data_IF_667788020025
#
_entry.id   IF_667788020025
#
_cell.length_a   1.000
_cell.length_b   1.000
_cell.length_c   1.000
_cell.angle_alpha   90.00
_cell.angle_beta   90.00
_cell.angle_gamma   90.00
#
_symmetry.space_group_name_H-M   'P 1'
#
loop_
_entity.id
_entity.type
_entity.pdbx_description
1 polymer ?
#
# COMPACT_ATOMS: atom_id res chain seq x y z
N UNK A 1 8.64 8.41 5.24
CA UNK A 1 8.59 8.65 3.77
C UNK A 1 7.98 6.78 3.17
N UNK A 2 6.87 6.79 2.24
CA UNK A 2 6.23 5.73 2.03
C UNK A 2 7.08 4.38 1.59
N UNK A 3 8.67 5.33 1.30
CA UNK A 3 8.99 3.63 0.44
C UNK A 3 9.18 3.04 1.71
N UNK A 4 9.90 3.70 3.10
CA UNK A 4 10.37 2.58 4.11
C UNK A 4 8.68 1.44 4.02
N UNK A 5 7.64 1.82 4.08
CA UNK A 5 6.59 1.14 4.41
C UNK A 5 6.65 -0.13 2.91
N UNK A 6 7.30 0.22 1.92
CA UNK A 6 6.90 -0.36 1.08
C UNK A 6 8.55 -1.23 0.83
N UNK A 7 9.59 -0.88 0.78
CA UNK A 7 10.82 -1.68 1.40
C UNK A 7 11.26 -2.72 2.97
N UNK A 8 10.89 -2.13 4.10
CA UNK A 8 10.93 -2.61 4.94
C UNK A 8 9.94 -4.18 5.08
N UNK A 9 11.05 -5.46 5.85
CA UNK A 9 10.09 -6.67 5.68
C UNK A 9 9.24 -6.90 6.55
N UNK A 10 9.41 -6.33 7.50
CA UNK A 10 8.22 -5.84 8.72
C UNK A 10 6.58 -4.96 8.39
N UNK A 11 6.79 -4.90 6.87
CA UNK A 11 5.64 -4.15 6.23
C UNK A 11 5.00 -4.98 6.48
N UNK A 12 3.20 -4.74 7.03
CA UNK A 12 2.12 -5.34 7.17
C UNK A 12 1.81 -5.84 5.58
N UNK A 13 1.80 -5.18 5.04
CA UNK A 13 1.75 -5.98 3.18
C UNK A 13 2.36 -7.24 2.83
N UNK A 14 3.64 -7.28 3.60
CA UNK A 14 4.55 -8.52 3.23
C UNK A 14 4.15 -9.53 3.64
N UNK A 15 3.93 -9.32 5.09
CA UNK A 15 4.15 -9.90 6.62
C UNK A 15 2.75 -10.80 6.33
N UNK A 16 1.63 -10.30 5.83
CA UNK A 16 0.46 -10.71 6.01
C UNK A 16 -0.25 -11.09 4.59
N UNK A 17 1.04 -11.26 3.34
CA UNK A 17 0.24 -11.61 2.17
C UNK A 17 0.98 -12.85 2.02
N UNK A 18 0.68 -14.27 1.82
CA UNK A 18 0.80 -15.46 1.39
C UNK A 18 1.57 -15.50 0.37
N UNK A 19 2.64 -16.13 0.46
CA UNK A 19 3.88 -16.52 -0.76
C UNK A 19 3.30 -16.98 -1.76
N UNK A 20 3.30 -16.03 -3.18
CA UNK A 20 2.98 -16.79 -4.44
C UNK A 20 1.55 -16.03 -4.68
N UNK A 21 0.84 -15.63 -3.66
CA UNK A 21 0.01 -14.51 -3.61
C UNK A 21 -0.05 -12.62 -4.34
N UNK A 22 -0.93 -12.44 -4.70
CA UNK A 22 -1.00 -10.97 -5.73
C UNK A 22 -0.48 -10.50 -4.46
N UNK A 23 -0.03 -9.35 -4.34
CA UNK A 23 0.59 -8.49 -3.13
C UNK A 23 -0.12 -7.65 -2.74
N UNK A 24 -1.09 -7.19 -2.93
CA UNK A 24 -1.85 -5.91 -2.41
C UNK A 24 -3.32 -7.36 -1.92
N UNK A 25 -3.55 -8.82 -1.80
CA UNK A 25 -4.73 -9.63 -1.96
C UNK A 25 -5.28 -9.46 -0.48
N UNK A 26 -4.25 -8.84 0.32
CA UNK A 26 -4.85 -8.79 1.77
C UNK A 26 -4.92 -7.18 2.05
N UNK A 27 -3.86 -6.61 1.80
CA UNK A 27 -3.96 -5.02 2.10
C UNK A 27 -3.44 -4.22 1.22
N UNK A 28 -4.19 -3.50 0.25
CA UNK A 28 -4.54 -3.09 -0.72
C UNK A 28 -4.03 -1.29 -0.09
N UNK A 29 -2.98 -1.30 -0.80
CA UNK A 29 -1.58 0.41 -0.55
C UNK A 29 -2.18 0.65 -1.55
N UNK A 30 -2.59 2.11 -1.76
CA UNK A 30 -2.46 3.25 -2.73
C UNK A 30 -2.16 4.54 -2.25
N UNK A 31 -1.87 4.90 -3.27
CA UNK A 31 -0.91 6.31 -2.71
C UNK A 31 -1.78 7.30 -4.07
N UNK A 32 -1.70 8.65 -3.16
CA UNK A 32 -2.05 9.93 -3.36
C UNK A 32 -0.95 10.96 -3.08
N UNK A 33 -0.75 11.72 -4.39
CA UNK A 33 0.71 12.49 -4.62
C UNK A 33 0.31 13.68 -4.79
N UNK A 34 1.15 14.68 -4.31
CA UNK A 34 0.37 16.30 -4.39
C UNK A 34 0.63 16.81 -5.70
N UNK A 35 1.37 16.04 -6.25
CA UNK A 35 1.93 16.95 -7.93
C UNK A 35 0.66 16.73 -9.11
N UNK A 36 0.63 17.19 -10.07
CA UNK A 36 -0.34 17.04 -11.39
C UNK A 36 0.45 15.26 -11.88
N UNK A 37 -1.17 14.94 -12.30
CA UNK A 37 -1.01 13.00 -13.12
C UNK A 37 0.03 13.74 -14.58
N UNK A 38 0.03 14.45 -15.12
CA UNK A 38 1.16 15.11 -16.14
C UNK A 38 2.37 14.84 -15.60
N UNK A 39 2.68 15.23 -14.34
CA UNK A 39 3.94 15.95 -14.00
C UNK A 39 4.83 14.07 -12.66
N UNK A 40 3.69 13.55 -13.10
CA UNK A 40 4.21 11.96 -12.39
C UNK A 40 4.61 11.36 -13.33
N UNK A 41 5.86 10.81 -12.42
CA UNK A 41 6.96 10.09 -13.20
C UNK A 41 6.30 8.32 -13.33
N UNK A 42 5.49 8.10 -13.59
CA UNK A 42 4.79 6.35 -13.21
C UNK A 42 5.79 5.51 -12.84
N UNK A 43 6.37 5.89 -13.91
CA UNK A 43 7.65 4.56 -14.84
C UNK A 43 8.41 4.49 -13.13
N UNK A 44 8.76 5.49 -12.31
CA UNK A 44 9.85 5.72 -11.30
C UNK A 44 9.12 5.29 -9.95
N UNK A 45 7.85 5.01 -10.08
CA UNK A 45 6.69 4.53 -8.96
C UNK A 45 7.34 3.43 -8.25
N UNK A 46 7.60 2.88 -6.97
CA UNK A 46 7.88 1.91 -6.45
C UNK A 46 6.77 0.67 -6.83
N UNK A 47 7.64 -0.22 -7.38
CA UNK A 47 7.07 -1.70 -7.48
C UNK A 47 5.83 -2.16 -6.59
N UNK A 48 5.41 -1.78 -5.53
CA UNK A 48 4.47 -2.22 -4.75
C UNK A 48 3.14 -1.13 -4.98
N UNK A 49 3.71 0.07 -5.57
CA UNK A 49 2.42 0.70 -5.77
C UNK A 49 1.97 0.46 -7.35
N UNK A 50 2.81 -0.73 -8.15
CA UNK A 50 2.05 -1.15 -9.86
C UNK A 50 2.17 -2.72 -9.15
N UNK A 51 1.67 -3.46 -8.59
CA UNK A 51 2.79 -4.57 -8.58
C UNK A 51 1.57 -5.70 -9.79
N UNK A 52 2.78 -6.73 -10.03
CA UNK A 52 2.49 -7.74 -11.03
C UNK A 52 1.33 -8.53 -10.28
N UNK A 53 0.44 -8.80 -11.32
CA UNK A 53 -0.49 -9.32 -10.48
C UNK A 53 -1.28 -10.60 -12.20
N UNK A 54 -1.84 -11.65 -11.39
CA UNK A 54 -2.53 -12.82 -12.20
C UNK A 54 -1.43 -13.28 -12.84
N UNK A 55 -1.61 -14.77 -13.42
CA UNK A 55 -1.59 -15.78 -14.26
C UNK A 55 -0.14 -15.11 -15.43
N UNK A 56 -0.74 -14.08 -15.91
CA UNK A 56 0.21 -13.23 -16.90
C UNK A 56 1.41 -11.96 -15.88
N UNK A 57 1.42 -11.95 -14.75
CA UNK A 57 2.12 -11.21 -14.35
C UNK A 57 1.97 -9.20 -14.37
N UNK A 58 0.83 -8.88 -14.76
CA UNK A 58 0.62 -7.34 -15.76
C UNK A 58 0.63 -6.68 -14.13
N UNK A 59 1.14 -5.68 -14.55
CA UNK A 59 1.08 -4.27 -13.75
C UNK A 59 -0.20 -3.81 -13.71
N UNK A 60 -0.43 -3.73 -12.17
CA UNK A 60 -1.64 -2.86 -11.94
C UNK A 60 -1.55 -1.33 -11.83
N UNK A 61 -1.49 -0.31 -12.79
CA UNK A 61 -1.73 0.66 -13.05
C UNK A 61 -2.72 1.56 -11.43
N UNK A 62 -3.75 1.15 -10.90
CA UNK A 62 -4.70 1.76 -10.26
C UNK A 62 -4.44 2.00 -9.02
N UNK A 63 -3.36 2.49 -8.49
CA UNK A 63 -2.68 2.33 -6.88
C UNK A 63 -2.28 3.78 -7.03
N UNK A 64 -2.17 4.46 -8.03
CA UNK A 64 -1.28 6.02 -7.84
C UNK A 64 -2.25 6.64 -8.11
N UNK A 65 -2.45 7.73 -7.41
CA UNK A 65 -3.22 8.94 -7.95
C UNK A 65 -2.91 10.35 -7.38
N UNK A 66 -2.99 11.12 -7.89
CA UNK A 66 -2.47 12.60 -8.21
C UNK A 66 -4.02 13.64 -7.68
N UNK A 67 -3.61 14.52 -7.11
CA UNK A 67 -4.27 15.60 -6.55
C UNK A 67 -4.94 16.18 -7.92
N UNK A 68 -6.49 16.51 -8.04
CA UNK A 68 -6.68 17.14 -9.10
C UNK A 68 -6.86 18.69 -8.59
N UNK A 69 -6.20 19.52 -9.45
CA UNK A 69 -5.99 21.03 -9.66
C UNK A 69 -7.36 21.64 -10.17
N UNK A 70 -8.27 21.14 -11.15
CA UNK A 70 -9.07 21.78 -11.47
C UNK A 70 -10.43 21.85 -11.07
N UNK A 71 -10.45 20.48 -10.15
CA UNK A 71 -11.89 20.42 -8.97
C UNK A 71 -11.23 21.04 -7.77
N UNK A 72 -10.59 19.93 -7.02
CA UNK A 72 -10.67 20.01 -5.81
C UNK A 72 -9.42 19.18 -5.25
N UNK A 73 -8.30 20.02 -4.99
CA UNK A 73 -7.34 19.23 -3.80
C UNK A 73 -7.64 18.89 -2.36
N UNK A 74 -7.57 17.50 -2.27
CA UNK A 74 -8.00 16.63 -1.35
C UNK A 74 -7.30 16.72 -0.16
N UNK A 75 -6.12 17.35 -0.22
CA UNK A 75 -5.04 17.96 0.80
C UNK A 75 -5.59 18.82 1.36
N UNK A 76 -5.82 20.01 0.56
CA UNK A 76 -6.96 20.80 1.26
C UNK A 76 -7.98 20.43 1.73
N UNK A 77 -8.57 19.96 1.33
CA UNK A 77 -9.93 19.58 1.16
C UNK A 77 -10.38 18.45 2.45
N UNK A 78 -9.23 17.55 2.94
CA UNK A 78 -9.19 16.92 4.13
C UNK A 78 -8.13 17.36 5.09
N UNK A 79 -7.88 18.37 4.92
CA UNK A 79 -6.77 19.36 5.49
C UNK A 79 -5.62 18.22 6.38
N UNK A 80 -4.88 17.66 5.30
CA UNK A 80 -4.23 16.66 5.42
C UNK A 80 -2.46 17.74 5.29
N UNK A 81 -1.60 17.66 6.27
CA UNK A 81 -0.19 18.50 5.80
C UNK A 81 0.53 17.82 5.06
N UNK A 82 0.58 18.86 4.23
CA UNK A 82 1.55 18.26 2.73
C UNK A 82 3.09 18.47 3.43
N UNK A 83 3.78 18.84 4.31
CA UNK A 83 5.12 19.00 4.69
C UNK A 83 5.35 17.25 5.05
N UNK A 84 4.13 16.77 6.18
CA UNK A 84 4.38 15.15 6.28
C UNK A 84 3.51 14.17 6.31
N UNK A 85 2.51 14.46 5.34
CA UNK A 85 1.58 13.73 4.52
C UNK A 85 1.08 12.85 6.01
N UNK A 86 0.17 11.97 5.87
CA UNK A 86 -0.19 10.67 6.30
C UNK A 86 -0.61 9.31 6.07
N UNK A 87 -0.24 7.98 6.62
CA UNK A 87 -1.03 7.33 6.39
C UNK A 87 -2.81 7.13 6.96
N UNK A 88 -3.51 6.61 6.06
CA UNK A 88 -5.02 6.54 6.45
C UNK A 88 -5.31 4.71 6.66
N UNK A 89 -5.58 3.83 7.36
CA UNK A 89 -5.74 2.69 7.40
C UNK A 89 -7.11 2.92 7.15
N UNK A 90 -8.05 2.37 6.60
CA UNK A 90 -9.30 1.84 6.54
C UNK A 90 -9.58 0.35 6.62
N UNK A 91 -10.60 -0.09 6.93
CA UNK A 91 -11.36 -1.04 7.21
C UNK A 91 -11.96 -1.87 5.73
N UNK A 92 -12.07 -2.86 5.57
CA UNK A 92 -12.84 -3.76 4.54
C UNK A 92 -14.67 -2.95 4.52
N UNK A 93 -15.02 -2.65 5.61
CA UNK A 93 -16.23 -2.05 5.66
C UNK A 93 -16.21 -0.07 5.67
N UNK A 94 -14.87 0.02 5.56
CA UNK A 94 -15.04 1.40 4.73
C UNK A 94 -14.75 2.54 5.85
N UNK A 95 -14.29 1.68 7.16
CA UNK A 95 -14.91 2.49 8.12
C UNK A 95 -12.81 2.85 8.54
N UNK A 96 -12.62 4.28 8.53
CA UNK A 96 -11.38 4.36 9.33
C UNK A 96 -10.77 4.24 10.98
N UNK A 97 -9.74 3.16 10.84
CA UNK A 97 -9.44 3.20 11.64
C UNK A 97 -8.20 3.47 12.29
N UNK A 98 -7.23 4.52 11.80
CA UNK A 98 -6.30 4.72 11.95
C UNK A 98 -5.65 6.25 11.13
N UNK A 99 -4.98 6.88 11.87
CA UNK A 99 -4.37 8.16 11.08
C UNK A 99 -3.03 8.07 11.93
N UNK A 100 -1.88 7.74 10.70
CA UNK A 100 -0.59 7.74 11.11
C UNK A 100 0.06 8.72 10.81
N UNK A 101 1.05 9.39 10.83
CA UNK A 101 2.65 10.05 10.07
C UNK A 101 2.78 8.86 8.95
N UNK A 102 3.55 9.61 7.94
CA UNK A 102 4.27 8.86 6.82
C UNK A 102 5.86 7.97 7.64
N UNK A 103 5.84 8.11 8.46
CA UNK A 103 7.11 7.52 9.34
C UNK A 103 7.05 6.54 10.26
N UNK A 104 5.58 6.72 11.05
CA UNK A 104 5.32 5.84 11.57
C UNK A 104 5.08 3.79 10.98
N UNK A 105 6.62 4.04 10.76
CA UNK A 105 6.05 2.33 10.36
C UNK A 105 5.96 1.46 11.62
N UNK A 106 6.52 1.37 12.54
CA UNK A 106 6.39 0.43 13.49
C UNK A 106 4.98 0.41 14.61
N UNK A 107 4.76 1.57 14.44
CA UNK A 107 2.85 1.90 15.24
C UNK A 107 1.98 1.07 13.95
N UNK A 108 2.47 1.36 12.68
CA UNK A 108 1.21 0.85 11.55
C UNK A 108 2.17 -1.10 11.61
N UNK A 109 3.25 -1.36 11.69
CA UNK A 109 2.72 -2.95 12.26
C UNK A 109 2.42 -3.43 13.30
N UNK A 110 2.76 -2.56 14.49
CA UNK A 110 1.58 -3.03 15.68
C UNK A 110 0.34 -3.18 15.61
N UNK A 111 -0.11 -2.52 15.08
CA UNK A 111 -2.01 -2.55 14.43
C UNK A 111 -2.10 -3.65 14.23
N UNK A 112 -1.58 -3.72 12.66
CA UNK A 112 -2.12 -5.41 12.18
C UNK A 112 -1.77 -6.35 13.20
N UNK A 113 -0.61 -6.22 14.03
CA UNK A 113 0.10 -7.72 14.73
C UNK A 113 -0.77 -7.87 15.62
N UNK A 114 -1.53 -6.84 15.90
CA UNK A 114 -2.55 -6.76 17.50
C UNK A 114 -3.85 -7.91 17.15
N UNK A 115 -4.44 -8.02 16.02
CA UNK A 115 -5.17 -9.25 15.13
C UNK A 115 -5.05 -10.04 13.58
N UNK A 116 -4.11 -9.80 13.09
CA UNK A 116 -3.55 -10.49 11.70
C UNK A 116 -2.71 -11.58 12.02
N UNK A 117 -3.40 -12.59 11.23
CA UNK A 117 -2.54 -13.77 11.90
C UNK A 117 -1.67 -14.36 10.46
N UNK A 118 -0.34 -14.41 10.46
CA UNK A 118 0.91 -15.09 9.78
C UNK A 118 -0.25 -15.45 8.59
N UNK A 119 -0.01 -15.91 7.50
CA UNK A 119 -0.44 -16.83 6.57
C UNK A 119 0.43 -18.51 6.71
N UNK A 120 -0.20 -18.99 6.60
CA UNK A 120 0.58 -20.59 6.80
C UNK A 120 1.52 -21.03 5.70
N UNK A 121 2.88 -21.15 6.38
CA UNK A 121 3.71 -21.30 5.28
C UNK A 121 3.33 -22.74 4.03
N UNK A 122 3.43 -22.01 3.07
CA UNK A 122 3.33 -22.77 1.61
C UNK A 122 4.36 -24.20 1.88
N UNK A 123 3.09 -25.28 2.31
CA UNK A 123 4.52 -26.52 2.21
C UNK A 123 4.60 -26.89 0.02
N UNK A 124 5.88 -27.26 -0.01
CA UNK A 124 6.14 -27.46 -0.99
C UNK A 124 5.37 -28.81 -1.62
N UNK A 125 4.53 -28.70 -2.44
CA UNK A 125 4.36 -30.16 -2.81
C UNK A 125 5.32 -30.75 -3.28
N UNK A 126 6.30 -31.66 -2.82
CA UNK A 126 7.56 -32.55 -4.20
C UNK A 126 6.50 -33.26 -5.06
N UNK A 127 6.80 -32.42 -5.84
CA UNK A 127 6.89 -33.21 -7.18
C UNK A 127 7.46 -34.49 -7.53
N UNK A 128 6.22 -35.52 -7.18
CA UNK A 128 6.83 -36.76 -7.81
C UNK A 128 7.14 -37.15 -9.24
N UNK A 129 7.71 -37.56 -9.30
CA UNK A 129 8.09 -37.84 -11.32
C UNK A 129 7.20 -38.62 -11.59
#
# INVERSE_FOLDING_TARGET
SYRSIADDPRSPVRRYTAQGSDLDGVIDLRAVFQQSHHDLAVEKVHPLLKPAKGKFGLPDPEKVFCVDFETQDIFDVRGIDREKGCILVVRPDQYVAQVLPLDATAELAAFFDAFMLEPAAVKEKAIAE
#
